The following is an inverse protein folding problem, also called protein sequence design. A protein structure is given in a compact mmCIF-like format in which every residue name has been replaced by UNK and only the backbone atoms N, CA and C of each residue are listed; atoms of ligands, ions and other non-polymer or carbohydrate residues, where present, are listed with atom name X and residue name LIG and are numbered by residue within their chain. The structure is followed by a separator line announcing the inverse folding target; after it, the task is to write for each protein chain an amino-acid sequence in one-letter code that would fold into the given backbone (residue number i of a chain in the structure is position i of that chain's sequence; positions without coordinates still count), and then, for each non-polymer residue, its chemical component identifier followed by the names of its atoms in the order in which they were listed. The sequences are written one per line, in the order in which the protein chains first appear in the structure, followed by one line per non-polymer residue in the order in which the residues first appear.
data_IF_898863282506
#
_entry.id   IF_898863282506
#
_cell.length_a   1.000
_cell.length_b   1.000
_cell.length_c   1.000
_cell.angle_alpha   90.00
_cell.angle_beta   90.00
_cell.angle_gamma   90.00
#
_symmetry.space_group_name_H-M   'P 1'
#
loop_
_entity.id
_entity.type
_entity.pdbx_description
1 polymer ?
#
# COMPACT_ATOMS: atom_id res chain seq x y z
N UNK A 1 9.12 -7.76 30.30
CA UNK A 1 8.60 -7.41 31.57
C UNK A 1 9.40 -6.10 32.52
N UNK A 2 10.91 -5.93 31.06
CA UNK A 2 11.19 -4.78 32.22
C UNK A 2 10.58 -3.54 31.28
N UNK A 3 10.67 -4.00 29.72
CA UNK A 3 10.43 -2.56 29.24
C UNK A 3 9.54 -1.44 29.38
N UNK A 4 8.17 -2.27 29.84
CA UNK A 4 6.92 -2.01 30.14
C UNK A 4 7.34 -0.87 31.61
N UNK A 5 8.30 -1.25 32.25
CA UNK A 5 8.46 0.04 33.49
C UNK A 5 9.43 0.86 33.12
N UNK A 6 9.85 1.03 31.90
CA UNK A 6 10.48 2.66 31.54
C UNK A 6 9.83 3.55 31.41
N UNK A 7 10.68 4.64 31.89
CA UNK A 7 9.75 6.30 31.89
C UNK A 7 9.20 6.28 30.59
N UNK A 8 7.85 6.89 30.04
CA UNK A 8 7.78 6.92 28.41
C UNK A 8 6.77 6.21 28.09
N UNK A 9 7.12 4.67 28.49
CA UNK A 9 6.85 4.10 27.64
C UNK A 9 5.38 3.22 28.16
N UNK A 10 4.19 3.45 27.10
CA UNK A 10 2.96 4.01 27.45
C UNK A 10 2.07 2.49 27.23
N UNK A 11 2.64 1.49 26.18
CA UNK A 11 2.30 0.34 25.83
C UNK A 11 3.25 -0.61 24.94
N UNK A 12 3.38 -1.75 25.05
CA UNK A 12 4.33 -2.78 24.51
C UNK A 12 3.47 -3.98 23.63
N UNK A 13 3.53 -3.77 22.07
CA UNK A 13 2.66 -4.74 21.22
C UNK A 13 3.64 -5.64 20.71
N UNK A 14 2.83 -6.81 20.59
CA UNK A 14 3.53 -7.46 19.38
C UNK A 14 3.72 -7.28 17.71
N UNK A 15 4.74 -7.49 17.26
CA UNK A 15 5.43 -7.25 15.94
C UNK A 15 4.08 -8.51 15.34
N UNK A 16 3.24 -7.73 14.14
CA UNK A 16 2.28 -8.80 13.83
C UNK A 16 2.92 -8.85 12.41
N UNK A 17 2.64 -10.44 11.82
CA UNK A 17 2.99 -10.53 10.95
C UNK A 17 1.52 -10.23 9.86
N UNK A 18 1.80 -9.60 8.27
CA UNK A 18 0.62 -9.33 7.28
C UNK A 18 1.41 -9.77 6.09
N UNK A 19 0.66 -10.68 5.77
CA UNK A 19 0.61 -11.87 4.68
C UNK A 19 0.46 -10.90 3.17
N UNK A 20 1.31 -10.89 2.24
CA UNK A 20 0.56 -10.25 0.78
C UNK A 20 -0.80 -10.85 0.50
N UNK A 21 -1.88 -10.32 -0.25
CA UNK A 21 -3.01 -10.68 -0.59
C UNK A 21 -3.03 -11.35 -1.48
N UNK A 22 -3.94 -12.27 -1.82
CA UNK A 22 -4.20 -13.42 -2.64
C UNK A 22 -4.54 -12.53 -4.19
N UNK A 23 -4.09 -12.46 -5.21
CA UNK A 23 -4.30 -12.44 -6.12
C UNK A 23 -5.52 -13.07 -6.59
N UNK A 24 -6.70 -13.20 -7.18
CA UNK A 24 -7.39 -14.25 -7.94
C UNK A 24 -7.17 -13.74 -9.32
N UNK A 25 -7.31 -14.79 -9.95
CA UNK A 25 -7.23 -14.75 -11.40
C UNK A 25 -8.82 -14.32 -12.34
N UNK A 26 -9.40 -13.02 -11.45
CA UNK A 26 -10.56 -12.56 -11.91
C UNK A 26 -10.06 -11.73 -13.65
N UNK A 27 -10.78 -11.94 -14.85
CA UNK A 27 -11.41 -11.08 -16.04
C UNK A 27 -11.34 -9.72 -15.14
N UNK A 28 -10.42 -9.08 -15.27
CA UNK A 28 -10.49 -7.71 -14.46
C UNK A 28 -11.09 -6.78 -15.85
N UNK A 29 -12.39 -6.33 -15.05
CA UNK A 29 -13.20 -5.12 -15.82
C UNK A 29 -13.05 -4.09 -15.50
N UNK A 30 -12.12 -3.03 -15.58
CA UNK A 30 -11.96 -2.04 -14.60
C UNK A 30 -12.64 -1.07 -15.51
N UNK A 31 -13.24 -1.07 -16.64
CA UNK A 31 -14.54 -0.30 -17.17
C UNK A 31 -15.46 -0.01 -16.48
N UNK A 32 -16.33 -1.23 -16.72
CA UNK A 32 -17.36 -1.65 -15.58
C UNK A 32 -17.12 -1.26 -14.28
N UNK A 33 -16.30 -1.26 -13.70
CA UNK A 33 -15.80 -1.07 -12.40
C UNK A 33 -16.04 0.64 -12.60
N UNK A 34 -15.54 1.36 -13.45
CA UNK A 34 -15.06 2.69 -13.25
C UNK A 34 -16.84 3.39 -13.37
N UNK A 35 -17.65 2.65 -14.15
CA UNK A 35 -18.83 2.85 -14.05
C UNK A 35 -20.14 2.90 -13.40
N UNK A 36 -19.45 1.53 -12.52
CA UNK A 36 -20.19 1.16 -11.30
C UNK A 36 -20.09 2.45 -10.44
N UNK A 37 -18.54 2.75 -10.01
CA UNK A 37 -18.59 3.88 -9.50
C UNK A 37 -19.21 5.61 -9.75
N UNK A 38 -19.15 5.68 -10.75
CA UNK A 38 -19.37 7.04 -11.83
C UNK A 38 -17.48 7.57 -11.52
N UNK A 39 -16.73 6.99 -11.76
CA UNK A 39 -15.66 7.70 -11.89
C UNK A 39 -15.25 7.78 -13.42
N UNK A 40 -16.06 7.64 -14.55
CA UNK A 40 -16.43 7.35 -15.71
C UNK A 40 -16.72 9.00 -15.85
N UNK A 41 -18.51 9.82 -15.28
CA UNK A 41 -18.21 10.78 -15.20
C UNK A 41 -17.58 12.03 -14.58
N UNK A 42 -16.83 11.43 -13.24
CA UNK A 42 -15.98 12.40 -12.80
C UNK A 42 -14.72 12.65 -13.82
N UNK A 43 -14.10 11.62 -14.55
CA UNK A 43 -13.19 11.98 -15.68
C UNK A 43 -13.66 12.56 -16.82
N UNK A 44 -14.79 12.17 -17.05
CA UNK A 44 -15.40 12.78 -18.87
C UNK A 44 -16.18 14.27 -18.23
N UNK A 45 -17.07 14.75 -17.77
CA UNK A 45 -17.99 15.34 -17.56
C UNK A 45 -17.20 16.52 -16.55
N UNK A 46 -16.65 16.24 -15.12
CA UNK A 46 -16.38 17.02 -14.14
C UNK A 46 -14.61 17.27 -14.58
N UNK A 47 -13.74 16.68 -15.56
CA UNK A 47 -12.40 17.05 -15.50
C UNK A 47 -11.68 16.44 -14.65
N UNK A 48 -11.99 15.54 -13.48
CA UNK A 48 -11.05 15.33 -12.18
C UNK A 48 -10.20 14.02 -12.75
N UNK A 49 -9.32 13.91 -13.03
CA UNK A 49 -8.11 13.41 -13.60
C UNK A 49 -7.47 12.72 -12.71
N UNK A 50 -7.03 13.13 -11.50
CA UNK A 50 -6.38 13.08 -10.24
C UNK A 50 -5.05 14.34 -10.41
N UNK A 51 -5.03 15.01 -11.11
CA UNK A 51 -3.55 15.63 -11.90
C UNK A 51 -3.59 16.46 -11.01
N UNK A 52 -1.95 16.78 -10.15
CA UNK A 52 -1.33 17.34 -9.53
C UNK A 52 -1.65 16.89 -7.95
N UNK A 53 -2.27 16.02 -7.93
CA UNK A 53 -2.23 14.96 -6.56
C UNK A 53 -1.62 14.16 -6.81
N UNK A 54 -0.50 13.77 -5.58
CA UNK A 54 0.38 12.63 -5.13
C UNK A 54 -0.28 11.75 -4.09
N UNK A 55 0.03 10.21 -4.82
CA UNK A 55 -0.77 8.98 -4.27
C UNK A 55 0.36 8.32 -3.84
N UNK A 56 0.59 7.77 -2.70
CA UNK A 56 1.18 6.51 -1.75
C UNK A 56 0.55 5.36 -2.32
N UNK A 57 1.08 4.33 -2.52
CA UNK A 57 0.71 3.04 -2.93
C UNK A 57 2.00 2.32 -1.66
N UNK A 58 1.61 1.62 -0.60
CA UNK A 58 2.09 0.88 0.48
C UNK A 58 1.35 -0.53 -0.01
N UNK A 59 2.65 -1.17 -0.54
CA UNK A 59 2.36 -2.57 -0.81
C UNK A 59 3.59 -3.09 -1.47
N UNK A 60 3.73 -4.57 -2.16
CA UNK A 60 4.40 -5.28 -2.83
C UNK A 60 5.90 -4.63 -4.05
N UNK A 61 5.31 -3.28 -4.11
CA UNK A 61 5.87 -2.52 -5.20
C UNK A 61 5.44 -1.97 -6.48
N UNK A 62 5.90 -1.66 -7.17
CA UNK A 62 5.34 -0.75 -8.07
C UNK A 62 6.33 -1.39 -9.35
N UNK A 63 5.65 -1.63 -10.37
CA UNK A 63 6.26 -2.19 -11.91
C UNK A 63 6.25 -0.91 -12.59
N UNK A 64 7.14 0.19 -11.82
CA UNK A 64 7.30 1.71 -12.39
C UNK A 64 7.88 2.26 -14.35
N UNK A 65 8.20 0.63 -14.85
CA UNK A 65 8.66 0.71 -16.16
C UNK A 65 7.53 0.09 -16.78
N UNK A 66 6.55 0.10 -16.36
CA UNK A 66 5.44 -0.42 -17.13
C UNK A 66 4.40 0.78 -17.37
N UNK A 67 4.32 0.79 -19.59
CA UNK A 67 4.02 2.06 -20.04
C UNK A 67 2.94 2.73 -19.45
N UNK A 68 2.19 2.08 -18.92
CA UNK A 68 0.57 2.62 -18.45
C UNK A 68 1.13 3.13 -17.06
N UNK A 69 1.85 3.20 -16.62
CA UNK A 69 2.35 3.89 -15.10
C UNK A 69 3.73 4.70 -15.52
N UNK A 70 4.04 5.04 -16.71
CA UNK A 70 4.73 6.25 -17.46
C UNK A 70 6.35 5.75 -17.34
N UNK A 71 6.61 4.49 -17.35
CA UNK A 71 7.87 4.03 -17.94
C UNK A 71 9.21 4.10 -17.32
N UNK A 72 9.50 4.79 -16.13
CA UNK A 72 10.28 5.41 -15.08
C UNK A 72 10.23 5.92 -14.01
N UNK A 73 11.40 5.57 -13.08
CA UNK A 73 11.27 6.27 -11.28
C UNK A 73 12.16 7.52 -11.46
N UNK A 74 11.66 7.79 -10.31
CA UNK A 74 12.57 9.32 -10.31
C UNK A 74 11.85 10.42 -10.18
N UNK A 75 12.35 11.11 -10.49
CA UNK A 75 11.95 12.61 -10.56
C UNK A 75 11.58 13.07 -12.44
N UNK A 76 11.08 13.47 -12.62
CA UNK A 76 10.02 13.85 -13.47
C UNK A 76 9.39 12.20 -14.69
N UNK A 77 9.39 11.32 -13.69
CA UNK A 77 8.60 10.59 -13.79
C UNK A 77 7.12 10.41 -13.37
N UNK A 78 6.24 9.70 -13.70
CA UNK A 78 5.04 9.05 -12.77
C UNK A 78 5.03 9.11 -11.72
N UNK A 79 6.22 7.77 -11.52
CA UNK A 79 6.62 7.30 -10.29
C UNK A 79 7.86 7.75 -9.46
N UNK A 80 7.14 8.85 -8.79
CA UNK A 80 8.33 9.87 -8.49
C UNK A 80 8.94 9.92 -7.49
N UNK A 81 8.01 9.37 -6.56
CA UNK A 81 8.34 9.27 -4.92
C UNK A 81 8.50 7.25 -4.49
N UNK A 82 8.77 7.42 -3.80
CA UNK A 82 9.06 5.81 -3.21
C UNK A 82 10.46 4.87 -2.82
N UNK A 83 10.20 3.79 -2.16
CA UNK A 83 11.77 3.39 -1.99
C UNK A 83 11.17 1.96 -1.55
N UNK A 84 12.19 1.25 -1.51
CA UNK A 84 11.62 -0.21 -1.21
C UNK A 84 12.77 -0.60 0.24
N UNK A 85 11.55 -0.96 1.23
CA UNK A 85 11.89 -0.84 2.39
C UNK A 85 12.84 -2.44 3.37
N UNK A 86 12.52 -3.08 1.82
CA UNK A 86 12.72 -4.39 2.75
C UNK A 86 13.53 -5.36 1.38
N UNK A 87 13.89 -5.24 0.69
CA UNK A 87 14.15 -5.83 -0.92
C UNK A 87 13.27 -7.38 -1.01
N UNK A 88 13.64 -7.87 -1.78
CA UNK A 88 13.31 -9.17 -2.85
C UNK A 88 13.09 -10.22 -1.52
N UNK A 89 14.26 -10.51 -0.98
CA UNK A 89 14.17 -11.62 -0.27
C UNK A 89 13.49 -11.79 1.09
N UNK A 90 12.91 -10.59 1.27
CA UNK A 90 12.42 -10.96 2.73
C UNK A 90 11.28 -10.78 2.80
N UNK A 91 10.79 -12.05 3.98
CA UNK A 91 9.57 -12.53 4.53
C UNK A 91 9.84 -12.76 5.95
N UNK A 92 9.01 -12.01 6.31
CA UNK A 92 8.68 -12.09 8.18
C UNK A 92 7.69 -13.49 8.68
N UNK A 93 7.07 -14.36 7.77
CA UNK A 93 6.60 -15.19 8.14
C UNK A 93 7.64 -16.39 8.81
N UNK A 94 7.94 -16.62 10.25
CA UNK A 94 8.38 -17.25 10.77
C UNK A 94 8.27 -18.83 10.64
N UNK A 95 6.66 -19.30 9.68
CA UNK A 95 6.56 -20.37 9.25
C UNK A 95 6.45 -21.34 7.46
N UNK A 96 7.16 -19.70 7.28
CA UNK A 96 7.87 -20.10 5.80
C UNK A 96 8.90 -20.54 6.02
N UNK A 97 9.46 -21.51 5.20
CA UNK A 97 10.83 -22.02 4.76
C UNK A 97 11.64 -21.25 4.03
N UNK A 98 10.87 -20.21 3.82
CA UNK A 98 11.91 -19.04 3.29
C UNK A 98 11.94 -17.64 4.04
N UNK A 99 11.44 -18.17 5.23
CA UNK A 99 11.98 -17.29 6.29
C UNK A 99 13.38 -16.16 6.09
N UNK A 100 13.02 -14.68 5.93
CA UNK A 100 14.02 -13.77 5.97
C UNK A 100 13.30 -12.85 6.51
N UNK A 101 13.60 -12.51 7.66
CA UNK A 101 13.08 -11.25 8.64
C UNK A 101 14.20 -10.22 8.66
N UNK A 102 15.18 -10.16 8.01
CA UNK A 102 16.15 -9.06 8.17
C UNK A 102 15.95 -8.50 6.84
N UNK A 103 15.59 -7.37 6.58
CA UNK A 103 14.98 -6.37 5.58
C UNK A 103 16.59 -5.98 5.19
N UNK A 104 16.68 -5.74 3.47
CA UNK A 104 17.92 -5.24 2.84
C UNK A 104 17.38 -4.30 2.20
N UNK A 105 17.16 -2.57 2.32
CA UNK A 105 16.63 -1.82 1.94
C UNK A 105 16.93 -1.07 0.91
N UNK A 106 16.75 -0.19 -0.08
CA UNK A 106 17.06 0.28 -1.36
C UNK A 106 16.42 0.88 -1.62
N UNK A 107 16.59 1.95 -2.79
CA UNK A 107 15.68 3.12 -3.64
C UNK A 107 15.35 3.03 -4.29
N UNK A 108 14.59 1.61 -4.56
CA UNK A 108 14.15 0.81 -5.82
C UNK A 108 13.04 0.15 -6.01
N UNK A 109 11.66 1.13 -5.42
CA UNK A 109 10.50 -0.10 -4.94
C UNK A 109 9.84 -0.68 -6.15
N UNK A 110 10.41 -1.43 -6.71
CA UNK A 110 10.08 -2.26 -8.26
C UNK A 110 9.38 -3.49 -7.64
N UNK A 111 8.42 -4.27 -8.69
CA UNK A 111 7.37 -5.08 -8.00
C UNK A 111 7.58 -6.43 -8.93
N UNK A 112 7.82 -7.10 -8.00
CA UNK A 112 8.71 -8.75 -8.38
C UNK A 112 7.07 -9.44 -8.06
N UNK A 113 6.53 -9.20 -7.47
CA UNK A 113 4.80 -10.25 -6.93
C UNK A 113 3.81 -9.71 -8.21
N UNK A 114 3.63 -8.68 -8.34
CA UNK A 114 2.57 -7.44 -9.30
C UNK A 114 1.19 -7.04 -8.67
N UNK A 115 1.10 -7.60 -7.31
CA UNK A 115 -0.24 -7.15 -6.70
C UNK A 115 -0.04 -5.07 -6.63
N UNK A 116 0.96 -5.07 -6.21
CA UNK A 116 1.36 -3.22 -6.02
C UNK A 116 1.05 -2.87 -7.39
N UNK A 117 1.48 -3.09 -8.50
CA UNK A 117 1.41 -3.01 -9.52
C UNK A 117 0.38 -2.92 -10.22
N UNK A 118 -0.86 -4.47 -9.64
CA UNK A 118 -2.17 -3.76 -10.16
C UNK A 118 -3.17 -3.03 -9.42
N UNK A 119 -2.35 -2.87 -7.83
CA UNK A 119 -2.84 -1.76 -7.48
C UNK A 119 -3.13 -0.13 -7.87
N UNK A 120 -1.71 -0.07 -8.14
CA UNK A 120 -1.65 1.30 -8.82
C UNK A 120 -2.16 1.21 -9.70
N UNK A 121 -2.34 0.43 -11.14
CA UNK A 121 -2.90 0.21 -12.37
C UNK A 121 -4.81 0.89 -12.28
N UNK A 122 -4.90 0.41 -11.41
CA UNK A 122 -6.25 0.84 -10.84
C UNK A 122 -6.23 1.78 -10.35
N UNK A 123 -5.71 2.72 -9.44
CA UNK A 123 -5.71 3.62 -9.40
C UNK A 123 -5.50 4.55 -10.19
N UNK A 124 -4.31 4.61 -11.19
CA UNK A 124 -4.11 5.72 -11.76
C UNK A 124 -3.22 4.88 -13.23
N UNK A 125 -3.39 4.06 -13.78
CA UNK A 125 -2.75 3.33 -15.24
C UNK A 125 -3.47 4.53 -16.07
N UNK A 126 -2.29 4.93 -17.71
CA UNK A 126 -2.73 5.90 -18.71
C UNK A 126 -2.64 5.45 -19.65
N UNK A 127 -2.59 4.62 -20.04
CA UNK A 127 -2.32 4.24 -21.37
C UNK A 127 -3.57 3.06 -21.90
N UNK A 128 -2.70 1.82 -22.13
CA UNK A 128 -3.75 1.03 -22.38
C UNK A 128 -5.36 0.59 -21.85
N UNK A 129 -4.64 0.84 -20.64
CA UNK A 129 -5.79 0.50 -19.49
C UNK A 129 -5.75 2.52 -18.90
N UNK A 130 -6.93 2.68 -18.59
CA UNK A 130 -7.14 3.94 -17.53
C UNK A 130 -8.08 3.51 -16.22
N UNK A 131 -7.11 4.31 -15.51
CA UNK A 131 -7.53 3.92 -13.96
C UNK A 131 -8.37 4.89 -13.58
N UNK A 132 -9.14 5.01 -12.21
CA UNK A 132 -9.56 5.75 -11.89
C UNK A 132 -8.76 7.61 -11.78
N UNK A 133 -7.78 7.67 -11.90
CA UNK A 133 -7.04 9.06 -11.64
C UNK A 133 -5.86 8.84 -12.32
N UNK A 134 -5.77 8.81 -13.65
CA UNK A 134 -4.81 8.65 -14.48
C UNK A 134 -3.73 9.63 -14.49
N UNK A 135 -4.04 11.16 -13.62
CA UNK A 135 -2.63 11.89 -14.14
C UNK A 135 -2.13 12.19 -12.72
N UNK A 136 -2.66 10.77 -11.79
CA UNK A 136 -1.72 11.29 -10.37
C UNK A 136 -0.66 11.41 -10.61
N UNK A 137 0.48 11.76 -9.92
CA UNK A 137 1.57 11.33 -9.16
C UNK A 137 1.81 10.37 -8.01
N UNK A 138 2.46 9.53 -8.60
CA UNK A 138 2.77 7.91 -7.27
C UNK A 138 3.80 8.04 -6.20
N UNK A 139 3.69 7.62 -5.18
CA UNK A 139 5.19 7.17 -4.87
C UNK A 139 4.76 5.66 -4.28
N UNK A 140 5.92 4.71 -4.59
CA UNK A 140 5.38 3.47 -4.62
C UNK A 140 6.58 3.10 -2.97
N UNK A 141 6.07 2.84 -1.92
CA UNK A 141 6.77 2.22 -0.67
C UNK A 141 6.27 0.65 -0.70
N UNK A 142 7.41 -0.05 -0.95
CA UNK A 142 7.98 -1.44 -1.10
C UNK A 142 8.05 -1.75 0.66
N UNK A 143 7.05 -2.53 0.73
CA UNK A 143 6.99 -3.30 2.00
C UNK A 143 7.15 -5.11 2.35
N UNK A 144 6.84 -5.41 0.88
CA UNK A 144 7.01 -6.70 1.36
C UNK A 144 8.42 -7.00 0.03
N UNK A 145 9.14 -8.42 0.77
CA UNK A 145 9.39 -8.86 -0.67
C UNK A 145 8.64 -9.46 -2.11
N UNK A 146 9.30 -10.06 -2.29
CA UNK A 146 8.82 -11.08 -4.32
C UNK A 146 7.76 -12.17 -2.91
N UNK A 147 7.86 -12.52 -1.93
CA UNK A 147 6.76 -13.15 -1.88
C UNK A 147 6.79 -13.50 0.14
N UNK A 148 5.80 -13.68 0.73
CA UNK A 148 5.48 -14.19 2.00
C UNK A 148 5.05 -12.33 2.66
N UNK A 149 5.25 -12.47 3.76
CA UNK A 149 4.90 -11.10 4.61
C UNK A 149 5.75 -10.29 5.06
N UNK A 150 4.90 -9.61 5.98
CA UNK A 150 5.52 -7.74 6.15
C UNK A 150 5.67 -8.04 7.61
N UNK A 151 5.67 -6.88 8.53
CA UNK A 151 5.36 -6.84 9.80
C UNK A 151 4.64 -5.33 9.62
N UNK A 152 3.99 -4.89 10.74
CA UNK A 152 3.20 -3.40 11.14
C UNK A 152 4.69 -2.54 11.16
N UNK A 153 5.94 -2.73 11.86
CA UNK A 153 6.55 -1.24 11.98
C UNK A 153 7.09 -0.89 10.83
N UNK A 154 7.85 -1.83 9.87
CA UNK A 154 7.57 -1.47 8.07
C UNK A 154 6.43 -1.01 7.57
N UNK A 155 5.39 -1.12 7.99
CA UNK A 155 3.98 -0.53 7.43
C UNK A 155 4.54 1.00 8.24
N UNK A 156 4.45 0.91 9.57
CA UNK A 156 4.72 2.68 10.09
C UNK A 156 5.69 3.62 9.30
N UNK A 157 7.01 2.93 9.13
CA UNK A 157 8.10 3.75 8.33
C UNK A 157 7.64 4.02 7.24
N UNK A 158 7.05 3.24 6.15
CA UNK A 158 6.19 3.44 5.17
C UNK A 158 5.24 4.51 4.96
N UNK A 159 4.72 4.86 6.11
CA UNK A 159 3.84 6.02 6.36
C UNK A 159 4.55 7.08 6.94
N UNK A 160 5.50 7.25 7.68
CA UNK A 160 5.99 7.91 7.71
C UNK A 160 7.08 8.60 6.61
N UNK A 161 7.46 7.50 5.94
CA UNK A 161 8.13 8.34 4.77
C UNK A 161 7.04 8.95 3.45
N UNK A 162 6.14 8.39 3.19
CA UNK A 162 4.84 8.95 2.46
C UNK A 162 4.54 10.33 3.31
N UNK A 163 4.61 10.64 4.63
CA UNK A 163 4.16 11.73 4.76
C UNK A 163 5.36 12.35 4.65
N UNK A 164 6.39 12.55 5.03
CA UNK A 164 7.73 13.24 4.51
C UNK A 164 7.79 13.58 3.10
N UNK A 165 7.31 12.87 2.03
CA UNK A 165 7.09 12.69 0.33
C UNK A 165 6.06 13.95 -0.05
N UNK A 166 5.51 14.41 1.17
CA UNK A 166 4.21 15.21 1.07
C UNK A 166 3.19 14.79 0.37
N UNK A 167 2.30 13.03 0.47
CA UNK A 167 1.72 12.69 -0.09
C UNK A 167 0.49 13.11 0.32
N UNK A 168 -0.89 12.76 -0.53
CA UNK A 168 -1.91 13.59 0.01
C UNK A 168 -2.76 12.33 0.01
N UNK A 169 -2.78 11.11 -0.48
CA UNK A 169 -3.62 10.18 -0.15
C UNK A 169 -2.47 8.69 -0.07
N UNK A 170 -2.80 8.30 0.91
CA UNK A 170 -1.97 6.68 0.93
C UNK A 170 -2.71 5.58 0.71
N UNK A 171 -3.05 4.71 -0.19
CA UNK A 171 -3.09 3.54 -0.61
C UNK A 171 -2.79 2.25 0.33
N UNK A 172 -3.77 1.68 1.09
CA UNK A 172 -3.17 0.30 1.31
C UNK A 172 -4.28 -0.89 1.40
N UNK A 173 -4.04 -1.93 0.23
CA UNK A 173 -4.46 -2.55 0.06
C UNK A 173 -4.10 -3.87 0.58
N UNK A 174 -3.68 -3.78 1.82
CA UNK A 174 -3.19 -4.80 2.71
C UNK A 174 -3.71 -4.85 4.20
N UNK A 175 -3.82 -6.06 4.82
CA UNK A 175 -3.54 -5.73 5.92
C UNK A 175 -3.94 -7.45 6.60
N UNK A 176 -4.76 -7.70 7.89
CA UNK A 176 -4.78 -9.33 8.56
C UNK A 176 -6.50 -9.13 9.33
N UNK A 177 -7.01 -10.03 9.50
CA UNK A 177 -8.33 -10.04 9.87
C UNK A 177 -8.32 -10.20 11.17
N UNK A 178 -9.45 -10.00 11.93
CA UNK A 178 -9.38 -9.55 13.65
C UNK A 178 -8.52 -8.34 14.32
N UNK A 179 -8.34 -7.61 13.10
CA UNK A 179 -7.34 -6.61 13.73
C UNK A 179 -8.68 -4.93 14.48
N UNK A 180 -7.86 -4.74 15.37
CA UNK A 180 -8.66 -3.94 15.97
C UNK A 180 -8.29 -1.99 16.44
N UNK A 181 -8.76 -1.27 15.97
CA UNK A 181 -8.66 0.41 16.36
C UNK A 181 -7.42 0.83 16.74
N UNK A 182 -7.48 -0.07 18.13
CA UNK A 182 -5.82 -0.25 18.86
C UNK A 182 -4.27 -0.47 18.59
N UNK A 183 -4.19 -1.00 17.26
CA UNK A 183 -3.16 -1.49 16.83
C UNK A 183 -2.25 -0.79 16.19
N UNK A 184 -1.35 -0.51 16.12
CA UNK A 184 -0.21 0.51 15.85
C UNK A 184 -0.54 0.58 14.28
N UNK A 185 -0.50 0.14 13.51
CA UNK A 185 -0.88 0.50 12.13
C UNK A 185 -2.14 1.18 12.33
N UNK A 186 -2.99 0.78 12.45
CA UNK A 186 -4.33 1.83 13.06
C UNK A 186 -4.15 2.95 13.54
N UNK A 187 -3.74 3.11 14.29
CA UNK A 187 -3.05 4.06 15.35
C UNK A 187 -2.20 5.06 14.40
N UNK A 188 -1.36 4.52 13.47
CA UNK A 188 -0.80 5.16 12.77
C UNK A 188 -1.43 6.15 11.89
N UNK A 189 -2.50 5.34 10.90
CA UNK A 189 -3.01 5.80 10.20
C UNK A 189 -3.94 6.52 10.60
N UNK A 190 -4.63 6.44 11.82
CA UNK A 190 -5.44 7.90 12.36
C UNK A 190 -4.48 8.97 12.20
N UNK A 191 -3.05 9.21 12.47
CA UNK A 191 -2.19 10.39 12.83
C UNK A 191 -2.54 10.93 11.66
N UNK A 192 -2.02 10.40 10.46
CA UNK A 192 -2.17 10.54 9.20
C UNK A 192 -3.19 11.50 8.54
N UNK A 193 -4.06 10.61 8.89
CA UNK A 193 -5.64 11.29 8.86
C UNK A 193 -5.64 12.60 9.76
N UNK A 194 -5.59 12.95 10.95
CA UNK A 194 -5.26 13.99 11.52
C UNK A 194 -4.14 15.26 11.16
N UNK A 195 -3.15 14.89 10.11
CA UNK A 195 -2.39 15.64 9.71
C UNK A 195 -2.71 16.31 7.89
N UNK A 196 -3.77 15.50 8.08
CA UNK A 196 -4.58 16.34 6.65
C UNK A 196 -4.55 15.36 5.16
N UNK A 197 -3.21 14.19 5.54
CA UNK A 197 -3.66 12.82 3.98
C UNK A 197 -4.75 12.41 4.54
N UNK A 198 -5.17 11.86 3.09
CA UNK A 198 -6.46 10.88 3.17
C UNK A 198 -5.81 9.16 3.42
N UNK A 199 -6.27 8.48 3.75
CA UNK A 199 -6.30 7.17 4.07
C UNK A 199 -7.12 6.30 3.88
N UNK A 200 -6.52 5.41 2.98
CA UNK A 200 -7.85 4.77 2.08
C UNK A 200 -7.44 2.91 2.32
N UNK A 201 -8.06 2.53 2.98
CA UNK A 201 -7.20 0.71 3.42
C UNK A 201 -8.73 -0.48 3.27
N UNK A 202 -8.03 -1.64 2.44
CA UNK A 202 -9.50 -2.33 2.18
C UNK A 202 -9.38 -3.10 3.81
N UNK A 203 -11.11 -3.57 3.78
CA UNK A 203 -11.39 -4.03 4.60
C UNK A 203 -10.53 -5.58 4.93
N UNK A 204 -10.09 -6.17 3.76
CA UNK A 204 -9.76 -7.48 4.37
C UNK A 204 -10.74 -8.34 2.87
N UNK A 205 -9.80 -9.95 2.80
CA UNK A 205 -10.52 -10.54 2.07
C UNK A 205 -11.08 -11.60 3.01
N UNK A 206 -11.27 -11.72 4.59
CA UNK A 206 -11.29 -12.55 5.44
C UNK A 206 -13.24 -12.77 6.11
N UNK A 207 -14.06 -12.20 4.61
CA UNK A 207 -15.66 -12.48 4.86
C UNK A 207 -16.48 -13.39 5.22
N UNK A 208 -15.44 -14.54 4.79
CA UNK A 208 -15.77 -16.20 5.14
C UNK A 208 -15.95 -16.56 7.00
N UNK A 209 -15.08 -15.78 7.27
CA UNK A 209 -14.86 -16.13 8.49
C UNK A 209 -16.36 -14.96 9.86
N UNK A 210 -17.15 -14.84 8.99
CA UNK A 210 -17.89 -14.13 9.55
C UNK A 210 -17.49 -12.52 10.24
N UNK A 211 -18.50 -12.59 11.35
CA UNK A 211 -18.45 -11.04 11.80
C UNK A 211 -17.16 -11.16 12.63
N UNK A 212 -16.18 -9.67 12.62
CA UNK A 212 -15.36 -9.24 13.29
C UNK A 212 -14.03 -9.42 12.52
N UNK A 213 -14.23 -10.12 10.95
CA UNK A 213 -13.30 -10.49 10.56
C UNK A 213 -12.58 -9.09 9.54
N UNK A 214 -13.23 -7.92 9.68
CA UNK A 214 -12.45 -6.82 9.19
C UNK A 214 -11.06 -6.49 9.66
N UNK A 215 -10.07 -6.18 8.65
CA UNK A 215 -8.64 -5.57 9.03
C UNK A 215 -8.89 -4.20 9.72
N UNK A 216 -7.97 -3.98 10.38
CA UNK A 216 -7.40 -2.45 10.91
C UNK A 216 -6.19 -2.00 10.13
N UNK A 217 -5.61 -1.09 9.45
CA UNK A 217 -4.57 -1.10 8.96
C UNK A 217 -3.15 -0.41 9.86
#
# INVERSE_FOLDING_TARGET
AKLARLPGVKAIFPVETIAIPETTTADPDLFTALAMTGADVAQSELGFTGKGIKVAVMDTGTDYDHPDLGGCFGEGCRVAYGYDLVGDAFNADPASPAYNPIPTPDAYPDDCNGHGTHVSGIIGANGAVVGVAPEVTFGAYRVFGCAGSTTGDIMMAAMEMALADGMQVLNMSIGSAFQWPQYPTAVAADKLVNSGMVVVASIGNSGANGLYSAGAP
#
